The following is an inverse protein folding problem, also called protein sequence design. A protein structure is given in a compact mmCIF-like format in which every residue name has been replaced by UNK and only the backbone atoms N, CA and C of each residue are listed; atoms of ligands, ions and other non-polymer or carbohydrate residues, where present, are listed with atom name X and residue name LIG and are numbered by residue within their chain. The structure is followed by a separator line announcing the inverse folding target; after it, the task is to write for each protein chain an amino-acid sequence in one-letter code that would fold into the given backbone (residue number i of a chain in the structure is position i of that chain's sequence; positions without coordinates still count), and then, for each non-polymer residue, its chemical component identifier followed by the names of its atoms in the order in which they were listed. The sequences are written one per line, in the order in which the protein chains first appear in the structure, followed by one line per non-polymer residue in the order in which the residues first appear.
data_IF_678378901775
#
_entry.id   IF_678378901775
#
_cell.length_a   1.000
_cell.length_b   1.000
_cell.length_c   1.000
_cell.angle_alpha   90.00
_cell.angle_beta   90.00
_cell.angle_gamma   90.00
#
_symmetry.space_group_name_H-M   'P 1'
#
loop_
_entity.id
_entity.type
_entity.pdbx_description
1 polymer ?
#
# COMPACT_ATOMS: atom_id res chain seq x y z
N UNK A 1 -3.76 18.77 -11.60
CA UNK A 1 -4.86 18.55 -10.79
C UNK A 1 -5.04 17.43 -9.94
N UNK A 2 -4.80 17.31 -8.58
CA UNK A 2 -4.17 16.70 -7.12
C UNK A 2 -6.18 16.30 -6.76
N UNK A 3 -6.80 14.98 -6.97
CA UNK A 3 -7.73 14.93 -5.97
C UNK A 3 -7.37 14.05 -4.87
N UNK A 4 -7.90 14.73 -3.82
CA UNK A 4 -7.84 13.80 -2.78
C UNK A 4 -8.29 12.62 -2.54
N UNK A 5 -8.33 11.34 -2.18
CA UNK A 5 -9.31 10.68 -2.44
C UNK A 5 -9.10 10.16 -0.97
N UNK A 6 -10.76 10.08 -0.17
CA UNK A 6 -11.24 10.60 0.69
C UNK A 6 -11.78 9.02 1.21
N UNK A 7 -11.25 8.50 2.14
CA UNK A 7 -11.48 7.19 3.21
C UNK A 7 -13.13 7.16 3.32
N UNK A 8 -13.90 6.67 2.92
CA UNK A 8 -15.30 6.52 3.12
C UNK A 8 -15.44 5.32 4.39
N UNK A 9 -15.79 6.05 5.28
CA UNK A 9 -16.80 5.41 6.65
C UNK A 9 -18.40 5.42 6.18
N UNK A 10 -18.61 4.04 5.85
CA UNK A 10 -20.30 4.20 5.60
C UNK A 10 -20.56 3.83 7.12
N UNK A 11 -21.72 4.75 7.46
CA UNK A 11 -22.65 5.01 8.90
C UNK A 11 -24.13 4.65 8.07
N UNK A 12 -24.47 3.52 8.10
CA UNK A 12 -25.64 2.77 7.51
C UNK A 12 -26.80 3.32 8.92
N UNK A 13 -27.93 4.32 8.71
CA UNK A 13 -29.04 4.43 9.13
C UNK A 13 -30.00 3.81 8.59
N UNK A 14 -30.75 2.76 8.82
CA UNK A 14 -32.44 2.43 8.83
C UNK A 14 -33.30 3.66 8.41
N UNK A 15 -33.68 3.50 7.27
CA UNK A 15 -35.10 4.23 6.24
C UNK A 15 -36.29 3.11 6.99
N UNK A 16 -36.96 3.81 7.68
CA UNK A 16 -38.65 3.03 7.96
C UNK A 16 -39.33 4.09 6.67
N UNK A 17 -40.16 3.35 6.04
CA UNK A 17 -40.74 3.84 4.82
C UNK A 17 -42.24 4.27 5.16
N UNK A 18 -43.03 5.12 5.56
CA UNK A 18 -44.33 5.08 5.69
C UNK A 18 -44.94 5.96 4.47
N UNK A 19 -46.34 5.54 4.32
CA UNK A 19 -46.58 6.28 3.36
C UNK A 19 -47.88 6.79 3.70
N UNK A 20 -47.88 7.98 3.23
CA UNK A 20 -49.29 8.94 3.08
C UNK A 20 -49.49 9.88 3.45
N UNK A 21 -49.58 11.04 3.32
CA UNK A 21 -50.46 12.42 3.20
C UNK A 21 -48.88 13.29 3.20
N UNK A 22 -49.11 14.68 2.00
CA UNK A 22 -48.27 15.30 1.87
C UNK A 22 -48.16 15.98 3.25
N UNK A 23 -46.99 15.50 3.89
CA UNK A 23 -46.14 15.99 5.13
C UNK A 23 -44.71 16.78 4.83
N UNK A 24 -45.43 18.17 4.57
CA UNK A 24 -43.99 18.79 4.45
C UNK A 24 -42.58 17.83 5.49
N UNK A 25 -41.54 17.66 4.38
CA UNK A 25 -40.31 16.74 5.19
C UNK A 25 -39.71 18.06 5.56
N UNK A 26 -39.63 17.59 7.18
CA UNK A 26 -38.69 18.60 7.72
C UNK A 26 -37.02 19.05 7.17
N UNK A 27 -36.92 19.89 6.98
CA UNK A 27 -35.77 20.70 6.71
C UNK A 27 -34.54 19.64 7.21
N UNK A 28 -33.72 19.12 6.49
CA UNK A 28 -32.66 18.29 6.80
C UNK A 28 -31.38 18.62 5.75
N UNK A 29 -30.05 18.38 6.36
CA UNK A 29 -28.95 18.35 5.59
C UNK A 29 -28.21 17.64 6.83
N UNK A 30 -27.29 16.73 5.42
CA UNK A 30 -26.08 15.74 6.03
C UNK A 30 -24.82 16.09 4.98
N UNK A 31 -23.93 16.02 5.78
CA UNK A 31 -22.12 15.87 4.97
C UNK A 31 -21.69 14.60 5.21
N UNK A 32 -20.94 14.48 3.98
CA UNK A 32 -20.15 12.71 3.61
C UNK A 32 -19.02 12.28 4.89
N UNK A 33 -18.53 13.88 5.26
CA UNK A 33 -17.71 13.87 6.45
C UNK A 33 -17.73 15.23 7.13
N UNK A 34 -17.14 15.27 8.43
CA UNK A 34 -17.32 16.63 9.10
C UNK A 34 -15.97 17.21 10.32
N UNK A 35 -14.86 16.03 9.39
CA UNK A 35 -13.70 16.46 9.48
C UNK A 35 -12.63 16.39 8.62
N UNK A 36 -11.62 17.69 8.19
CA UNK A 36 -10.68 17.10 7.37
C UNK A 36 -9.31 17.56 8.35
N UNK A 37 -8.42 16.31 8.51
CA UNK A 37 -7.25 16.64 8.47
C UNK A 37 -6.31 17.51 6.82
N UNK A 38 -5.79 18.68 6.88
CA UNK A 38 -5.62 19.14 6.08
C UNK A 38 -3.81 19.55 6.02
N UNK A 39 -3.17 19.47 5.19
CA UNK A 39 -1.73 19.32 4.84
C UNK A 39 -1.72 21.32 5.00
N UNK A 40 0.00 21.72 5.55
CA UNK A 40 0.67 22.66 5.43
C UNK A 40 0.71 23.72 4.19
N UNK A 41 0.23 23.13 3.09
CA UNK A 41 0.34 23.60 1.90
C UNK A 41 -1.37 23.73 1.03
N UNK A 42 -1.15 24.60 0.19
CA UNK A 42 -2.14 24.78 -0.76
C UNK A 42 -3.12 23.79 -0.80
N UNK A 43 -4.12 23.99 -0.69
CA UNK A 43 -5.27 22.09 -1.29
C UNK A 43 -6.64 23.05 -1.44
N UNK A 44 -7.23 21.88 -2.67
CA UNK A 44 -8.92 22.04 -2.85
C UNK A 44 -9.19 20.99 -2.40
N UNK A 45 -10.66 21.24 -1.73
CA UNK A 45 -11.47 20.23 -1.17
C UNK A 45 -12.44 20.35 -1.60
N UNK A 46 -13.41 18.86 -1.78
CA UNK A 46 -14.83 18.90 -2.01
C UNK A 46 -15.47 18.00 -0.36
N UNK A 47 -16.36 17.98 -0.21
CA UNK A 47 -17.39 17.97 0.72
C UNK A 47 -18.79 17.26 0.20
N UNK A 48 -19.50 16.08 -0.56
CA UNK A 48 -20.86 16.01 -0.77
C UNK A 48 -22.08 16.12 0.19
N UNK A 49 -22.82 17.05 -0.12
CA UNK A 49 -23.54 17.54 0.90
C UNK A 49 -25.06 16.86 0.37
N UNK A 50 -26.21 16.17 1.23
CA UNK A 50 -27.36 15.69 0.92
C UNK A 50 -28.65 16.48 1.27
N UNK A 51 -28.95 17.58 1.17
CA UNK A 51 -30.13 17.85 1.46
C UNK A 51 -31.55 17.77 0.53
N UNK A 52 -32.77 18.04 1.79
CA UNK A 52 -34.09 18.03 1.15
C UNK A 52 -34.13 19.51 0.40
N UNK A 53 -33.67 20.58 0.68
CA UNK A 53 -33.42 22.03 0.53
C UNK A 53 -32.72 22.64 -0.38
N UNK A 54 -32.78 23.48 -0.72
CA UNK A 54 -30.89 24.50 -1.34
C UNK A 54 -30.90 24.89 0.25
N UNK A 55 -29.31 24.63 0.11
CA UNK A 55 -28.27 25.58 0.70
C UNK A 55 -27.24 25.95 1.02
N UNK A 56 -26.61 27.09 1.46
CA UNK A 56 -25.74 27.43 1.95
C UNK A 56 -24.60 27.56 2.45
N UNK A 57 -23.47 27.38 2.11
CA UNK A 57 -21.76 27.64 3.29
C UNK A 57 -20.98 28.92 3.56
N UNK A 58 -20.74 28.83 4.95
CA UNK A 58 -20.21 29.86 5.23
C UNK A 58 -18.95 29.73 6.01
N UNK A 59 -18.16 30.58 6.14
CA UNK A 59 -16.52 30.44 6.82
C UNK A 59 -16.44 32.03 7.24
N UNK A 60 -15.66 32.11 8.53
CA UNK A 60 -15.04 33.45 9.11
C UNK A 60 -13.22 33.21 8.68
N UNK A 61 -13.11 32.49 8.39
CA UNK A 61 -11.75 31.84 8.37
C UNK A 61 -10.95 33.00 7.00
N UNK A 62 -10.09 33.35 6.95
CA UNK A 62 -9.39 34.20 5.78
C UNK A 62 -8.59 33.40 4.74
N UNK A 63 -8.13 31.99 5.86
CA UNK A 63 -7.41 31.50 4.97
C UNK A 63 -8.20 30.26 4.44
N UNK A 64 -9.40 29.97 4.42
CA UNK A 64 -10.51 29.44 3.75
C UNK A 64 -11.46 30.07 2.66
N UNK A 65 -10.92 29.35 1.47
CA UNK A 65 -12.16 30.35 0.47
C UNK A 65 -13.19 29.37 -0.28
N UNK A 66 -14.44 29.39 -0.21
CA UNK A 66 -15.21 28.95 -0.92
C UNK A 66 -15.51 28.71 -2.15
N UNK A 67 -14.84 28.05 -2.99
CA UNK A 67 -15.22 27.75 -4.29
C UNK A 67 -16.73 27.46 -4.99
N UNK A 68 -17.46 26.65 -4.43
CA UNK A 68 -18.76 26.06 -4.02
C UNK A 68 -19.33 26.60 -3.17
N UNK A 69 -20.30 27.52 -2.88
CA UNK A 69 -20.65 27.50 -1.19
C UNK A 69 -22.27 27.95 -1.47
N UNK A 70 -22.92 26.55 -2.19
CA UNK A 70 -24.42 26.51 -2.41
C UNK A 70 -24.74 25.32 -3.03
N UNK A 71 -25.85 25.13 -2.68
CA UNK A 71 -26.17 23.89 -3.78
C UNK A 71 -28.01 23.64 -3.98
N UNK A 72 -28.21 22.93 -4.88
CA UNK A 72 -29.64 22.53 -4.54
C UNK A 72 -30.22 21.93 -3.63
N UNK A 73 -31.83 21.99 -3.29
CA UNK A 73 -32.07 20.01 -3.01
C UNK A 73 -31.28 19.10 -3.88
N UNK A 74 -31.18 17.76 -3.32
CA UNK A 74 -30.82 16.80 -3.51
C UNK A 74 -28.80 16.64 -3.49
N UNK A 75 -28.16 15.98 -4.21
CA UNK A 75 -27.06 15.41 -3.60
C UNK A 75 -26.09 16.49 -4.61
N UNK A 76 -25.40 17.08 -4.17
CA UNK A 76 -24.32 18.18 -4.51
C UNK A 76 -22.81 18.38 -4.08
N UNK A 77 -21.93 19.31 -3.69
CA UNK A 77 -21.02 19.22 -3.09
C UNK A 77 -20.79 20.63 -2.38
N UNK A 78 -19.76 21.00 -1.64
CA UNK A 78 -19.27 21.92 -0.60
C UNK A 78 -17.92 21.97 -1.04
N UNK A 79 -17.30 23.00 -2.21
CA UNK A 79 -15.93 23.09 -2.42
C UNK A 79 -15.22 24.26 -1.89
N UNK A 80 -14.17 24.26 -1.34
CA UNK A 80 -13.38 25.04 -0.69
C UNK A 80 -11.82 25.06 -1.47
N UNK A 81 -11.08 26.02 -1.17
CA UNK A 81 -10.14 25.90 -1.08
C UNK A 81 -8.65 26.65 0.37
N UNK A 82 -7.76 26.31 0.67
CA UNK A 82 -6.56 26.42 1.79
C UNK A 82 -5.45 27.55 1.19
N UNK A 83 -5.68 28.29 1.81
CA UNK A 83 -4.38 28.68 1.69
C UNK A 83 -3.10 28.16 3.02
N UNK A 84 -1.68 28.07 2.49
CA UNK A 84 -0.77 27.47 2.72
C UNK A 84 -0.76 28.37 4.41
N UNK A 85 -0.24 27.29 5.77
CA UNK A 85 -0.01 27.72 7.10
C UNK A 85 1.29 28.10 7.30
N UNK A 86 1.51 29.23 7.04
CA UNK A 86 2.83 29.93 7.04
C UNK A 86 2.92 30.11 8.41
N UNK A 87 2.23 29.65 9.75
CA UNK A 87 2.25 29.83 11.09
C UNK A 87 2.87 28.65 11.65
N UNK A 88 3.45 29.17 12.90
CA UNK A 88 4.40 28.18 13.74
C UNK A 88 3.42 27.27 14.24
N UNK A 89 1.97 27.13 13.97
CA UNK A 89 0.84 26.23 14.98
C UNK A 89 0.07 25.42 14.06
N UNK A 90 -0.15 24.48 14.09
CA UNK A 90 -1.48 24.04 13.49
C UNK A 90 -2.67 25.13 13.63
N UNK A 91 -3.36 25.41 12.83
CA UNK A 91 -4.83 26.05 12.44
C UNK A 91 -5.97 25.43 12.19
N UNK A 92 -7.19 25.47 13.26
CA UNK A 92 -8.01 25.11 12.94
C UNK A 92 -9.11 26.22 12.53
N UNK A 93 -10.29 25.67 11.66
CA UNK A 93 -11.48 26.20 11.03
C UNK A 93 -12.70 25.70 10.81
N UNK A 94 -13.70 26.44 10.93
CA UNK A 94 -15.08 25.70 10.45
C UNK A 94 -15.78 26.75 9.34
N UNK A 95 -16.13 25.35 8.37
CA UNK A 95 -17.21 25.52 7.43
C UNK A 95 -18.45 25.26 8.17
N UNK A 96 -19.20 26.42 8.29
CA UNK A 96 -20.84 25.88 8.30
C UNK A 96 -21.92 25.84 6.85
N UNK A 97 -22.55 24.78 7.01
CA UNK A 97 -23.50 24.21 5.74
C UNK A 97 -24.64 24.44 6.15
N UNK A 98 -25.85 25.09 6.16
CA UNK A 98 -27.17 25.64 6.49
C UNK A 98 -28.33 25.74 5.47
N UNK A 99 -29.38 24.85 6.03
CA UNK A 99 -30.47 24.68 4.92
C UNK A 99 -31.17 26.36 5.04
N UNK A 100 -31.16 27.06 3.49
CA UNK A 100 -31.89 28.48 3.28
C UNK A 100 -32.88 28.61 3.86
N UNK A 101 -33.51 29.63 4.29
CA UNK A 101 -34.32 29.53 5.13
C UNK A 101 -34.63 29.00 6.96
N UNK A 102 -33.42 28.62 7.46
CA UNK A 102 -33.60 27.73 8.54
C UNK A 102 -32.43 27.71 8.91
N UNK A 103 -31.93 28.69 10.02
CA UNK A 103 -30.49 29.25 10.38
C UNK A 103 -30.61 28.38 11.34
N UNK A 104 -31.20 27.54 11.82
CA UNK A 104 -31.36 26.70 13.65
C UNK A 104 -31.00 24.90 12.19
N UNK A 105 -30.53 24.75 11.06
CA UNK A 105 -30.63 23.45 10.70
C UNK A 105 -29.71 23.40 9.69
N UNK A 106 -28.08 23.21 10.58
CA UNK A 106 -27.01 23.64 9.22
C UNK A 106 -25.95 22.25 10.05
N UNK A 107 -24.82 21.71 9.68
CA UNK A 107 -23.88 21.05 9.80
C UNK A 107 -22.15 21.80 10.03
N UNK A 108 -21.36 21.33 10.50
CA UNK A 108 -20.16 21.98 10.10
C UNK A 108 -19.07 21.09 9.92
N UNK A 109 -18.05 21.79 8.95
CA UNK A 109 -16.86 20.71 8.43
C UNK A 109 -15.70 21.49 9.53
N UNK A 110 -15.14 21.00 10.19
CA UNK A 110 -14.19 21.12 11.14
C UNK A 110 -12.58 20.70 10.11
N UNK A 111 -12.27 21.74 9.99
CA UNK A 111 -10.71 21.74 9.30
C UNK A 111 -9.62 22.25 9.97
N UNK A 112 -8.80 21.09 10.43
CA UNK A 112 -7.19 21.25 10.49
C UNK A 112 -6.51 21.07 10.06
N UNK A 113 -5.32 22.34 9.65
CA UNK A 113 -4.48 22.70 8.81
C UNK A 113 -2.97 22.49 9.10
N UNK A 114 -2.35 21.39 9.31
CA UNK A 114 -0.62 21.48 9.65
C UNK A 114 0.00 22.39 9.66
N UNK A 115 1.27 22.37 10.70
CA UNK A 115 2.23 23.28 9.97
C UNK A 115 3.17 22.74 9.02
N UNK A 116 4.05 23.63 8.69
CA UNK A 116 5.41 23.25 8.03
C UNK A 116 6.54 22.74 8.91
N UNK A 117 6.52 21.59 8.78
CA UNK A 117 7.63 20.70 9.26
C UNK A 117 9.04 20.95 9.22
N UNK A 118 10.40 20.83 10.17
CA UNK A 118 11.90 20.68 9.77
C UNK A 118 11.96 19.49 8.77
N UNK A 119 11.32 18.73 9.55
CA UNK A 119 11.72 17.12 8.82
C UNK A 119 11.09 17.27 7.59
N UNK A 120 10.12 17.71 7.25
CA UNK A 120 9.71 17.44 5.47
C UNK A 120 11.19 17.89 4.42
N UNK A 121 12.32 18.60 5.34
CA UNK A 121 13.26 19.28 4.24
C UNK A 121 13.98 18.06 4.54
N UNK A 122 13.92 17.10 5.16
CA UNK A 122 15.24 16.11 5.53
C UNK A 122 14.97 14.22 5.08
N UNK A 123 15.92 13.52 4.88
CA UNK A 123 15.99 12.21 5.02
C UNK A 123 16.80 12.10 5.88
N UNK A 124 16.44 11.36 6.98
CA UNK A 124 17.73 10.68 7.98
C UNK A 124 17.77 9.44 7.61
N UNK A 125 18.98 8.74 7.52
CA UNK A 125 20.07 7.53 7.15
C UNK A 125 20.66 7.69 8.21
N UNK A 126 21.14 5.77 8.20
CA UNK A 126 22.43 5.07 8.85
C UNK A 126 22.92 4.31 7.87
N UNK A 127 24.31 4.05 8.18
CA UNK A 127 25.16 3.75 7.09
C UNK A 127 26.09 2.30 7.92
N UNK A 128 26.19 1.23 7.23
CA UNK A 128 27.44 -0.13 7.79
C UNK A 128 28.69 0.61 8.06
N UNK A 129 29.10 1.84 7.42
CA UNK A 129 30.73 1.75 7.49
C UNK A 129 30.65 3.34 8.09
N UNK A 130 29.66 3.51 8.55
CA UNK A 130 29.57 5.31 9.73
C UNK A 130 30.04 6.57 8.77
N UNK A 131 29.79 6.50 7.13
CA UNK A 131 29.78 7.53 6.16
C UNK A 131 28.78 7.80 5.25
N UNK A 132 29.29 9.11 4.49
CA UNK A 132 27.86 9.83 4.21
C UNK A 132 27.85 8.31 2.74
N UNK A 133 25.64 8.33 2.94
CA UNK A 133 25.52 7.33 1.35
C UNK A 133 25.25 8.10 0.70
N UNK A 134 25.90 8.65 -0.79
CA UNK A 134 25.80 9.61 -1.62
C UNK A 134 24.66 8.54 -2.44
N UNK A 135 23.34 9.25 -2.92
CA UNK A 135 21.98 8.62 -3.65
C UNK A 135 22.56 8.61 -4.95
N UNK A 136 22.08 7.40 -5.90
CA UNK A 136 22.77 7.13 -6.85
C UNK A 136 22.42 8.11 -8.05
N UNK A 137 20.86 8.82 -8.20
CA UNK A 137 20.52 9.92 -8.83
C UNK A 137 20.04 11.15 -8.07
N UNK A 138 20.92 11.87 -8.01
CA UNK A 138 21.01 13.24 -7.30
C UNK A 138 19.17 14.10 -7.76
N UNK A 139 19.33 13.76 -9.21
CA UNK A 139 17.88 14.14 -9.71
C UNK A 139 16.39 13.73 -9.31
N UNK A 140 16.22 12.41 -9.01
CA UNK A 140 15.60 11.63 -8.73
C UNK A 140 14.94 12.38 -7.80
N UNK A 141 15.40 13.25 -7.33
CA UNK A 141 14.25 14.30 -5.96
C UNK A 141 13.59 15.50 -6.82
N UNK A 142 12.43 15.92 -5.75
CA UNK A 142 11.61 16.78 -6.81
C UNK A 142 12.01 18.07 -5.53
N UNK A 143 13.42 18.02 -5.11
CA UNK A 143 14.07 19.12 -4.31
C UNK A 143 15.22 19.02 -4.31
N UNK A 144 15.96 20.62 -4.30
CA UNK A 144 17.54 20.22 -4.51
C UNK A 144 18.17 19.49 -2.84
N UNK A 145 19.34 18.83 -3.61
CA UNK A 145 19.87 18.43 -2.11
C UNK A 145 21.24 20.30 -1.82
N UNK A 146 20.59 20.31 -0.77
CA UNK A 146 21.57 21.75 -0.15
C UNK A 146 22.94 21.05 0.87
N UNK A 147 22.80 19.34 1.37
CA UNK A 147 23.82 19.16 2.44
C UNK A 147 23.74 17.62 2.24
N UNK A 148 24.19 16.77 2.43
CA UNK A 148 24.60 15.48 2.77
C UNK A 148 25.50 15.59 3.93
N UNK A 149 25.39 15.07 5.31
CA UNK A 149 26.52 15.00 6.28
C UNK A 149 26.45 13.74 7.20
N UNK A 150 27.15 13.52 7.95
CA UNK A 150 26.84 12.27 8.49
C UNK A 150 27.65 12.81 9.73
N UNK A 151 26.64 12.57 10.82
CA UNK A 151 27.31 12.71 12.45
C UNK A 151 26.88 12.24 13.56
N UNK A 152 27.71 11.74 13.98
CA UNK A 152 27.21 10.82 15.76
C UNK A 152 26.17 9.57 15.49
N UNK A 153 26.77 8.98 13.82
CA UNK A 153 25.81 7.52 14.11
C UNK A 153 24.71 8.26 12.82
N UNK A 154 24.40 9.02 12.44
CA UNK A 154 23.44 9.40 11.16
C UNK A 154 23.45 10.50 10.50
N UNK A 155 23.06 9.99 9.39
CA UNK A 155 23.25 10.70 8.08
C UNK A 155 22.08 11.52 7.75
N UNK A 156 22.15 12.96 7.40
CA UNK A 156 21.24 13.89 6.99
C UNK A 156 21.31 14.61 5.81
N UNK A 157 20.39 14.56 4.69
CA UNK A 157 20.41 14.44 3.41
C UNK A 157 19.77 15.63 3.10
N UNK A 158 20.31 17.14 3.03
CA UNK A 158 18.63 18.27 3.50
C UNK A 158 18.30 18.61 1.90
N UNK A 159 17.53 19.26 2.12
CA UNK A 159 16.28 19.81 0.38
C UNK A 159 16.36 21.27 0.96
N UNK A 160 16.39 21.66 -0.16
CA UNK A 160 15.81 23.61 -0.11
C UNK A 160 14.74 23.69 0.01
N UNK A 161 13.50 22.47 -0.09
CA UNK A 161 11.78 22.82 -0.23
C UNK A 161 12.07 21.25 0.35
N UNK A 162 10.40 21.70 0.98
CA UNK A 162 9.87 20.19 1.66
C UNK A 162 9.82 19.21 0.20
N UNK A 163 10.58 17.84 0.81
CA UNK A 163 10.51 16.98 -0.22
C UNK A 163 9.11 15.93 -0.19
N UNK A 164 8.45 15.87 -1.50
CA UNK A 164 7.41 15.37 -1.46
C UNK A 164 7.27 14.25 -2.99
N UNK A 165 8.42 13.89 -3.44
CA UNK A 165 8.62 12.77 -4.37
C UNK A 165 10.25 12.43 -4.14
N UNK A 166 10.52 10.64 -3.65
CA UNK A 166 11.77 10.74 -4.61
C UNK A 166 11.93 9.51 -5.46
N UNK A 167 11.53 9.67 -6.55
CA UNK A 167 12.20 9.57 -7.71
C UNK A 167 12.56 8.04 -8.22
N UNK A 168 12.73 7.43 -9.37
CA UNK A 168 13.47 6.49 -9.85
C UNK A 168 15.17 6.23 -9.02
N UNK A 169 15.47 4.97 -9.28
CA UNK A 169 16.56 4.72 -9.21
C UNK A 169 17.53 5.70 -7.70
N UNK A 170 16.50 6.37 -6.96
CA UNK A 170 17.50 7.95 -6.59
C UNK A 170 18.45 6.97 -5.27
N UNK A 171 18.19 5.80 -5.05
CA UNK A 171 18.98 5.04 -3.99
C UNK A 171 19.66 3.69 -4.45
N UNK A 172 19.21 3.57 -5.90
CA UNK A 172 19.54 2.45 -6.25
C UNK A 172 21.12 1.81 -6.04
N UNK A 173 21.32 0.59 -5.85
CA UNK A 173 22.87 -0.01 -5.27
C UNK A 173 23.58 0.95 -4.25
N UNK A 174 22.54 1.40 -3.22
CA UNK A 174 23.35 2.40 -1.89
C UNK A 174 23.58 1.27 -1.18
N UNK A 175 25.17 0.51 -1.19
CA UNK A 175 25.29 -0.59 -0.43
C UNK A 175 25.47 -0.56 1.00
N UNK A 176 25.86 0.78 1.37
CA UNK A 176 25.95 1.30 2.61
C UNK A 176 25.03 1.42 3.38
N UNK A 177 24.14 1.65 2.85
CA UNK A 177 22.45 2.13 3.29
C UNK A 177 21.80 0.89 4.64
N UNK A 178 21.93 1.28 5.96
CA UNK A 178 21.37 0.32 6.53
C UNK A 178 19.89 0.95 7.20
N UNK A 179 19.48 1.93 7.24
CA UNK A 179 18.67 2.41 7.72
C UNK A 179 18.33 3.91 6.89
N UNK A 180 17.01 4.05 6.74
CA UNK A 180 16.18 5.44 6.15
C UNK A 180 15.11 5.69 6.98
N UNK A 181 14.41 7.08 7.22
CA UNK A 181 13.28 7.20 7.43
C UNK A 181 12.66 8.62 6.29
N UNK A 182 11.76 8.61 5.76
CA UNK A 182 11.43 8.62 4.75
C UNK A 182 10.35 10.21 5.08
N UNK A 183 10.06 11.07 5.08
CA UNK A 183 9.56 12.28 5.57
C UNK A 183 7.67 12.34 5.41
N UNK A 184 7.08 12.60 6.14
CA UNK A 184 5.84 11.69 5.83
C UNK A 184 5.85 13.53 4.83
N UNK A 185 6.00 14.22 4.31
CA UNK A 185 6.10 15.28 2.63
C UNK A 185 5.86 14.23 1.63
N UNK A 186 6.66 13.14 2.00
CA UNK A 186 6.69 12.27 0.31
C UNK A 186 5.39 11.85 0.64
N UNK A 187 5.21 11.47 -0.79
CA UNK A 187 3.57 10.38 -1.43
C UNK A 187 4.09 9.66 -2.59
N UNK A 188 5.05 9.93 -2.81
CA UNK A 188 5.84 8.70 -4.42
C UNK A 188 6.68 8.16 -3.73
N UNK A 189 7.37 7.02 -3.96
CA UNK A 189 7.64 6.48 -4.25
C UNK A 189 8.44 5.56 -5.84
N UNK A 190 9.23 6.07 -5.96
CA UNK A 190 9.72 5.74 -7.45
C UNK A 190 10.35 4.18 -7.54
N UNK A 191 10.34 3.80 -8.78
CA UNK A 191 10.41 2.49 -9.09
C UNK A 191 12.01 2.40 -8.77
N UNK A 192 13.09 1.17 -8.59
CA UNK A 192 14.11 1.06 -8.11
C UNK A 192 14.67 2.03 -7.58
N UNK A 193 13.73 2.43 -6.65
CA UNK A 193 14.20 3.74 -5.95
C UNK A 193 15.38 3.13 -4.99
N UNK A 194 15.45 1.56 -4.14
CA UNK A 194 16.17 1.34 -2.84
C UNK A 194 16.77 0.09 -3.73
N UNK A 195 16.35 -0.16 -5.07
CA UNK A 195 16.97 -1.34 -5.44
C UNK A 195 18.21 -1.95 -4.93
N UNK A 196 18.60 -2.88 -4.77
CA UNK A 196 19.95 -3.55 -4.56
C UNK A 196 20.68 -2.86 -3.03
N UNK A 197 19.85 -2.44 -2.25
CA UNK A 197 20.34 -1.60 -1.35
C UNK A 197 20.27 -2.96 -0.22
N UNK A 198 21.14 -3.93 -0.67
CA UNK A 198 21.32 -5.16 0.16
C UNK A 198 21.57 -5.15 1.76
N UNK A 199 21.57 -3.94 2.42
CA UNK A 199 22.30 -4.30 4.09
C UNK A 199 21.34 -3.46 4.42
N UNK A 200 20.33 -2.59 3.90
CA UNK A 200 18.91 -1.71 4.41
C UNK A 200 18.31 -3.29 5.47
N UNK A 201 18.44 -3.11 6.79
CA UNK A 201 17.77 -3.64 7.55
C UNK A 201 15.96 -2.83 8.17
N UNK A 202 16.07 -1.62 7.87
CA UNK A 202 15.06 -0.86 8.57
C UNK A 202 15.02 0.65 7.56
N UNK A 203 13.12 0.51 7.16
CA UNK A 203 12.50 1.64 6.57
C UNK A 203 11.88 2.31 7.26
N UNK A 204 11.21 3.45 7.34
CA UNK A 204 10.07 4.18 8.01
C UNK A 204 9.58 4.75 6.86
N UNK A 205 8.67 4.51 6.46
CA UNK A 205 7.73 5.12 5.28
C UNK A 205 7.31 6.33 5.86
N UNK A 206 7.14 7.45 4.89
CA UNK A 206 5.79 8.23 5.24
C UNK A 206 4.61 8.04 5.06
N UNK A 207 4.05 8.32 6.75
CA UNK A 207 2.01 8.05 6.90
C UNK A 207 1.71 8.83 5.23
N UNK A 208 1.95 9.58 4.33
CA UNK A 208 1.54 9.96 3.69
C UNK A 208 1.85 9.43 1.84
N UNK A 209 2.38 8.15 1.99
CA UNK A 209 3.06 7.59 1.27
C UNK A 209 1.71 7.34 0.10
N UNK A 210 1.70 7.49 -1.11
CA UNK A 210 0.18 6.86 -2.11
C UNK A 210 0.87 6.03 -2.89
N UNK A 211 2.03 5.73 -3.19
CA UNK A 211 2.28 5.25 -4.15
C UNK A 211 3.74 4.67 -4.42
N UNK A 212 4.16 3.45 -4.13
CA UNK A 212 5.68 2.59 -4.30
C UNK A 212 5.72 1.73 -5.48
N UNK A 213 6.68 2.43 -6.45
CA UNK A 213 6.85 2.03 -7.66
C UNK A 213 7.43 0.41 -7.86
N UNK A 214 7.46 0.20 -8.85
CA UNK A 214 8.36 -1.54 -9.50
C UNK A 214 9.36 -1.58 -9.19
N UNK A 215 10.31 -2.85 -8.30
CA UNK A 215 11.22 -3.12 -7.76
C UNK A 215 11.69 -2.50 -6.73
N UNK A 216 10.71 -1.62 -5.93
CA UNK A 216 11.13 -0.35 -5.21
C UNK A 216 12.13 -0.86 -3.96
N UNK A 217 12.09 -2.11 -3.42
CA UNK A 217 12.75 -2.55 -2.38
C UNK A 217 13.51 -3.81 -2.70
N UNK A 218 13.20 -3.86 -4.23
CA UNK A 218 14.14 -5.43 -4.87
C UNK A 218 15.61 -5.65 -4.12
N UNK A 219 16.00 -6.50 -3.93
CA UNK A 219 16.92 -7.57 -3.37
C UNK A 219 17.57 -6.53 -2.05
N UNK A 220 16.69 -6.03 -1.50
CA UNK A 220 16.74 -5.70 -0.13
C UNK A 220 16.77 -6.75 0.69
N UNK A 221 17.75 -7.55 1.02
CA UNK A 221 18.19 -8.99 1.56
C UNK A 221 18.24 -9.08 2.52
N UNK A 222 18.51 -7.71 3.32
CA UNK A 222 18.60 -7.67 5.26
C UNK A 222 17.22 -6.82 5.46
N UNK A 223 16.54 -6.52 4.76
CA UNK A 223 15.25 -5.76 4.92
C UNK A 223 14.25 -6.87 6.23
N UNK A 224 14.35 -6.39 7.17
CA UNK A 224 13.20 -6.97 8.43
C UNK A 224 12.14 -7.26 8.42
N UNK A 225 11.29 -5.63 8.70
CA UNK A 225 9.83 -5.74 8.63
C UNK A 225 9.43 -4.35 8.03
N UNK A 226 8.24 -4.38 7.35
CA UNK A 226 8.09 -2.83 6.57
C UNK A 226 6.58 -2.66 7.23
N UNK A 227 6.24 -1.94 7.45
CA UNK A 227 4.68 -1.15 7.42
C UNK A 227 4.13 -0.35 6.97
N UNK A 228 3.60 -1.00 5.91
CA UNK A 228 3.02 -0.06 4.53
C UNK A 228 1.72 0.70 5.36
N UNK A 229 1.47 2.19 5.39
CA UNK A 229 0.88 3.42 5.81
C UNK A 229 -0.37 2.69 5.14
N UNK A 230 -1.41 3.04 5.74
CA UNK A 230 -2.73 3.56 5.14
C UNK A 230 -2.97 3.91 4.37
N UNK A 231 -2.41 5.15 4.01
CA UNK A 231 -2.40 6.28 2.82
C UNK A 231 -1.91 5.27 1.71
N UNK A 232 -1.27 4.51 1.63
CA UNK A 232 -0.74 3.61 0.20
C UNK A 232 -2.16 3.68 -0.43
N UNK A 233 -2.23 3.47 -1.86
CA UNK A 233 -3.05 2.89 -3.09
C UNK A 233 -2.29 2.09 -4.23
N UNK A 234 -1.20 2.78 -4.39
CA UNK A 234 -0.42 1.58 -5.37
C UNK A 234 1.18 0.80 -4.63
N UNK A 235 1.14 -0.61 -5.23
CA UNK A 235 2.38 -0.39 -5.14
C UNK A 235 2.67 -1.50 -5.84
N UNK A 236 4.02 -1.78 -6.98
CA UNK A 236 4.27 -2.20 -8.07
C UNK A 236 4.77 -3.46 -8.00
N UNK A 237 4.99 -4.27 -9.11
CA UNK A 237 5.38 -5.47 -9.29
C UNK A 237 6.73 -5.68 -9.13
N UNK A 238 6.90 -6.53 -8.56
CA UNK A 238 8.26 -7.14 -7.56
C UNK A 238 8.89 -6.58 -6.78
N UNK A 239 8.18 -5.43 -6.20
CA UNK A 239 8.28 -4.69 -4.60
C UNK A 239 9.07 -5.26 -3.78
N UNK A 240 8.75 -6.40 -3.83
CA UNK A 240 9.72 -6.87 -2.75
C UNK A 240 10.76 -7.98 -2.92
N UNK A 241 10.86 -8.48 -4.57
CA UNK A 241 11.45 -9.31 -4.95
C UNK A 241 12.97 -9.42 -4.75
N UNK A 242 13.36 -10.61 -4.04
CA UNK A 242 14.62 -11.27 -3.15
C UNK A 242 15.00 -10.36 -1.96
N UNK A 243 13.88 -10.18 -1.49
CA UNK A 243 14.03 -9.74 -0.21
C UNK A 243 13.53 -10.92 1.28
N UNK A 244 14.62 -11.74 0.97
CA UNK A 244 14.76 -13.12 1.81
C UNK A 244 14.72 -12.76 3.26
N UNK A 245 15.14 -11.57 4.04
CA UNK A 245 16.01 -11.19 5.25
C UNK A 245 13.82 -10.98 5.77
N UNK A 246 12.93 -10.98 4.99
CA UNK A 246 11.53 -10.34 5.70
C UNK A 246 11.23 -11.63 6.75
N UNK A 247 10.49 -10.79 8.02
CA UNK A 247 10.34 -11.05 8.59
C UNK A 247 8.90 -11.08 8.43
N UNK A 248 8.09 -10.20 8.01
CA UNK A 248 6.66 -9.43 8.30
C UNK A 248 6.34 -8.32 7.48
N UNK A 249 4.55 -8.65 7.17
CA UNK A 249 4.56 -6.61 6.63
C UNK A 249 3.61 -6.32 7.58
N UNK A 250 3.67 -5.53 8.07
CA UNK A 250 2.47 -4.34 9.27
C UNK A 250 1.37 -3.25 8.19
N UNK A 251 0.40 -3.16 8.71
CA UNK A 251 -0.23 -1.91 8.39
C UNK A 251 -1.16 -2.47 7.03
N UNK A 252 -1.77 -1.58 6.40
CA UNK A 252 -2.19 -2.06 5.36
C UNK A 252 -1.79 -3.07 4.17
N UNK A 253 -2.97 -3.87 3.88
CA UNK A 253 -2.42 -5.29 2.74
C UNK A 253 -1.51 -6.43 3.64
N UNK A 254 -1.71 -6.30 5.07
CA UNK A 254 -0.69 -7.44 5.53
C UNK A 254 -1.63 -8.61 5.90
N UNK A 255 -1.13 -10.18 5.25
CA UNK A 255 -2.03 -10.73 6.18
C UNK A 255 -2.28 -10.79 7.36
N UNK A 256 -3.32 -11.57 7.76
CA UNK A 256 -3.21 -11.56 9.55
C UNK A 256 -1.90 -12.00 10.52
N UNK A 257 -1.66 -12.77 10.04
CA UNK A 257 -0.63 -13.47 10.67
C UNK A 257 1.35 -12.54 10.34
N UNK A 258 0.51 -11.40 9.65
CA UNK A 258 1.57 -10.34 8.64
C UNK A 258 2.37 -11.24 7.84
N UNK A 259 2.05 -11.85 7.40
CA UNK A 259 3.32 -13.25 6.43
C UNK A 259 3.35 -12.86 4.98
N UNK A 260 2.32 -12.27 4.79
CA UNK A 260 1.86 -12.03 3.18
C UNK A 260 1.32 -10.47 2.88
N UNK A 261 1.95 -9.72 1.78
CA UNK A 261 1.45 -8.70 1.20
C UNK A 261 0.24 -9.76 0.33
N UNK A 262 -0.87 -8.93 0.46
CA UNK A 262 -2.31 -9.18 -0.07
C UNK A 262 -3.04 -7.88 -0.47
N UNK A 263 -3.27 -8.45 -1.72
CA UNK A 263 -3.97 -6.66 -2.10
C UNK A 263 -5.09 -7.44 -3.14
N UNK A 264 -6.47 -6.82 -3.13
CA UNK A 264 -7.34 -7.58 -3.91
C UNK A 264 -7.04 -8.92 -4.23
N UNK A 265 -7.07 -9.92 -2.72
CA UNK A 265 -7.05 -11.48 -2.46
C UNK A 265 -5.70 -11.97 -3.81
N UNK A 266 -5.15 -10.62 -4.06
CA UNK A 266 -3.47 -11.49 -4.84
C UNK A 266 -2.73 -11.36 -3.71
N UNK A 267 -1.94 -12.79 -3.12
CA UNK A 267 -0.28 -12.99 -2.41
C UNK A 267 0.89 -12.20 -3.61
N UNK A 268 0.97 -10.80 -2.96
CA UNK A 268 1.99 -10.63 -3.96
C UNK A 268 3.25 -10.89 -3.33
N UNK A 269 3.36 -10.87 -2.39
CA UNK A 269 4.77 -11.36 -1.66
C UNK A 269 4.58 -12.36 -0.09
N UNK A 270 5.63 -13.25 0.10
CA UNK A 270 5.96 -13.86 1.01
C UNK A 270 6.73 -13.67 1.89
N UNK A 271 7.15 -13.09 3.03
CA UNK A 271 7.96 -13.06 4.21
C UNK A 271 8.41 -14.53 4.71
N UNK A 272 9.77 -15.28 3.98
CA UNK A 272 10.18 -15.94 4.66
C UNK A 272 10.80 -16.68 5.64
N UNK A 273 11.01 -15.81 6.36
CA UNK A 273 12.53 -15.27 7.24
C UNK A 273 11.59 -16.32 8.38
N UNK A 274 12.70 -17.62 9.27
CA UNK A 274 11.74 -18.57 10.18
C UNK A 274 10.91 -19.47 9.88
N UNK A 275 10.28 -19.40 8.71
CA UNK A 275 9.45 -20.78 8.15
C UNK A 275 9.92 -21.43 7.53
N UNK A 276 9.76 -23.08 7.81
CA UNK A 276 9.75 -23.95 7.12
C UNK A 276 8.79 -24.18 6.82
N UNK A 277 7.32 -24.71 7.09
CA UNK A 277 6.32 -24.29 6.84
C UNK A 277 5.25 -23.72 6.50
N UNK A 278 4.70 -23.32 5.51
CA UNK A 278 3.37 -22.02 5.37
C UNK A 278 1.78 -22.19 4.88
N UNK A 279 0.90 -22.25 5.26
CA UNK A 279 -0.39 -22.67 4.86
C UNK A 279 -1.11 -20.72 4.76
N UNK A 280 -0.91 -20.63 3.23
CA UNK A 280 -1.28 -19.56 2.64
C UNK A 280 -3.17 -19.48 3.09
N UNK A 281 -2.97 -18.05 3.26
CA UNK A 281 -4.54 -17.34 4.37
C UNK A 281 -5.48 -17.58 2.82
N UNK A 282 -6.62 -18.42 3.75
CA UNK A 282 -7.99 -18.46 2.93
C UNK A 282 -8.58 -17.09 2.31
N UNK A 283 -8.94 -17.19 0.83
CA UNK A 283 -9.36 -15.92 0.37
C UNK A 283 -8.23 -15.29 -0.88
N UNK A 284 -6.86 -16.07 -0.81
CA UNK A 284 -6.44 -16.05 -1.18
C UNK A 284 -6.58 -16.87 -2.81
N UNK A 285 -6.53 -15.67 -3.89
CA UNK A 285 -7.13 -16.34 -5.26
C UNK A 285 -5.99 -16.68 -6.47
N UNK A 286 -4.85 -15.25 -6.34
CA UNK A 286 -3.90 -15.67 -7.00
C UNK A 286 -2.58 -15.40 -6.01
N UNK A 287 -1.74 -16.76 -6.48
CA UNK A 287 0.06 -16.44 -5.94
C UNK A 287 0.54 -15.55 -7.45
N UNK A 288 1.18 -14.47 -6.98
CA UNK A 288 1.45 -13.14 -8.07
C UNK A 288 2.88 -14.15 -8.47
N UNK A 289 2.94 -13.41 -9.64
CA UNK A 289 5.00 -13.31 -10.20
C UNK A 289 6.19 -13.46 -8.33
N UNK A 290 6.68 -14.65 -8.40
CA UNK A 290 7.63 -14.10 -7.88
C UNK A 290 7.37 -14.13 -5.89
N UNK A 291 5.95 -14.22 -6.20
CA UNK A 291 5.91 -14.37 -4.51
C UNK A 291 6.22 -15.12 -3.16
N UNK A 292 6.91 -16.33 -3.65
CA UNK A 292 7.77 -17.00 -3.00
C UNK A 292 9.02 -17.59 -3.25
N UNK A 293 9.64 -16.22 -3.97
CA UNK A 293 10.78 -16.54 -4.78
C UNK A 293 12.16 -16.37 -3.57
N UNK A 294 12.79 -17.58 -3.72
CA UNK A 294 14.23 -17.47 -2.67
C UNK A 294 13.53 -17.90 -1.06
N UNK A 295 12.42 -18.27 -1.09
CA UNK A 295 12.01 -19.26 0.22
C UNK A 295 12.53 -20.36 0.67
N UNK A 296 14.29 -20.17 0.62
CA UNK A 296 14.91 -21.86 0.65
C UNK A 296 15.02 -22.90 1.62
N UNK A 297 13.99 -21.72 2.81
CA UNK A 297 13.76 -22.60 4.10
C UNK A 297 12.63 -23.47 4.27
N UNK A 298 11.64 -22.52 3.11
CA UNK A 298 10.14 -23.46 3.02
C UNK A 298 10.40 -24.66 2.51
N UNK A 299 9.92 -25.48 3.52
CA UNK A 299 10.00 -27.22 3.17
C UNK A 299 8.43 -27.65 2.54
N UNK A 300 7.53 -26.96 3.33
CA UNK A 300 5.87 -27.28 2.79
C UNK A 300 5.32 -26.42 2.82
N UNK A 301 4.43 -26.20 2.00
CA UNK A 301 3.30 -24.66 1.91
C UNK A 301 1.93 -25.82 0.98
N UNK A 302 0.94 -25.46 2.00
CA UNK A 302 -0.49 -25.65 2.03
C UNK A 302 -1.38 -24.30 0.65
N UNK A 303 -1.72 -24.48 -0.27
CA UNK A 303 -2.12 -23.70 -1.13
C UNK A 303 -3.94 -24.18 -0.85
N UNK A 304 -4.67 -23.02 -0.74
CA UNK A 304 -6.14 -23.13 -0.12
C UNK A 304 -6.95 -23.05 -1.37
N UNK A 305 -8.30 -23.56 -1.11
CA UNK A 305 -9.40 -24.02 -2.12
C UNK A 305 -9.85 -22.92 -3.06
N UNK A 306 -9.14 -21.74 -2.55
CA UNK A 306 -9.87 -20.42 -2.96
C UNK A 306 -8.75 -19.80 -4.24
N UNK A 307 -7.94 -20.76 -4.52
CA UNK A 307 -6.37 -20.06 -5.39
C UNK A 307 -7.06 -20.70 -6.90
N UNK A 308 -7.14 -19.78 -7.76
CA UNK A 308 -7.30 -19.70 -9.26
C UNK A 308 -6.31 -20.02 -10.17
N UNK A 309 -5.14 -18.96 -9.95
CA UNK A 309 -3.97 -18.80 -10.04
C UNK A 309 -2.39 -18.85 -9.33
N UNK A 310 -1.81 -19.71 -9.98
CA UNK A 310 0.09 -19.28 -9.81
C UNK A 310 0.62 -18.90 -10.78
N UNK A 311 1.21 -17.47 -10.40
CA UNK A 311 1.84 -16.83 -11.57
C UNK A 311 3.25 -17.53 -11.87
N UNK A 312 3.96 -17.46 -13.35
CA UNK A 312 5.18 -17.79 -13.26
C UNK A 312 6.35 -17.21 -12.68
N UNK A 313 7.17 -18.00 -11.90
CA UNK A 313 8.00 -18.15 -11.20
C UNK A 313 7.57 -18.20 -9.83
N UNK A 314 6.31 -18.20 -9.10
CA UNK A 314 5.86 -17.89 -8.22
C UNK A 314 6.79 -18.86 -6.50
N UNK A 315 7.38 -19.73 -7.00
CA UNK A 315 8.32 -20.77 -6.13
C UNK A 315 9.36 -21.09 -6.61
N UNK A 316 10.04 -19.92 -7.39
CA UNK A 316 10.80 -20.57 -7.90
C UNK A 316 12.39 -20.10 -6.91
N UNK A 317 13.48 -20.77 -7.13
CA UNK A 317 14.41 -21.02 -6.22
C UNK A 317 14.13 -21.31 -4.57
N UNK A 318 12.82 -21.79 -4.49
CA UNK A 318 12.34 -22.95 -3.35
C UNK A 318 12.66 -23.72 -2.97
N UNK A 319 14.51 -23.88 -2.79
CA UNK A 319 15.15 -25.26 -2.80
C UNK A 319 15.01 -26.34 -1.89
N UNK A 320 14.34 -25.70 -0.73
CA UNK A 320 13.77 -26.79 0.68
C UNK A 320 12.98 -27.64 0.10
N UNK A 321 11.58 -26.80 -0.76
CA UNK A 321 10.66 -27.26 -0.81
C UNK A 321 10.29 -28.64 -1.41
N UNK A 322 9.79 -29.37 -0.17
CA UNK A 322 9.36 -30.76 -0.44
C UNK A 322 7.98 -31.45 -0.47
N UNK A 323 7.35 -30.58 -0.31
CA UNK A 323 6.06 -30.87 -0.61
C UNK A 323 4.90 -29.54 -0.48
N UNK A 324 4.51 -29.78 -1.65
CA UNK A 324 3.10 -28.57 -1.70
C UNK A 324 1.68 -29.27 -1.11
N UNK A 325 0.60 -28.95 -0.81
CA UNK A 325 -0.26 -29.26 -0.30
C UNK A 325 -1.30 -28.63 -1.39
N UNK A 326 -1.94 -28.85 -2.41
CA UNK A 326 -2.73 -27.98 -3.16
C UNK A 326 -4.47 -28.23 -3.21
N UNK A 327 -5.08 -27.79 -2.39
CA UNK A 327 -6.67 -27.97 -1.74
C UNK A 327 -7.54 -28.05 -3.13
N UNK A 328 -7.26 -27.26 -4.10
CA UNK A 328 -8.36 -26.63 -5.04
C UNK A 328 -8.52 -28.36 -6.02
N UNK A 329 -9.88 -28.39 -5.91
CA UNK A 329 -10.53 -29.51 -6.78
C UNK A 329 -10.36 -29.60 -8.17
N UNK A 330 -10.12 -28.16 -8.50
CA UNK A 330 -9.64 -27.43 -10.29
C UNK A 330 -8.89 -27.05 -10.35
N UNK A 331 -7.84 -27.54 -11.30
CA UNK A 331 -6.37 -27.40 -11.37
C UNK A 331 -6.23 -25.65 -11.36
N UNK A 332 -5.56 -24.81 -10.72
CA UNK A 332 -5.46 -23.43 -10.96
C UNK A 332 -4.96 -23.24 -11.97
N UNK A 333 -4.83 -22.24 -12.81
CA UNK A 333 -3.96 -21.98 -13.62
C UNK A 333 -2.19 -21.91 -13.28
N UNK A 334 -1.52 -22.45 -14.11
CA UNK A 334 -0.02 -22.58 -13.69
C UNK A 334 0.73 -21.55 -14.70
N UNK A 335 1.77 -20.67 -13.83
CA UNK A 335 2.62 -19.84 -14.85
C UNK A 335 3.71 -21.14 -15.04
N UNK A 336 4.61 -20.43 -16.08
CA UNK A 336 5.70 -20.85 -15.69
C UNK A 336 6.99 -21.09 -15.22
N UNK A 337 7.81 -21.97 -14.99
CA UNK A 337 8.47 -22.37 -13.89
C UNK A 337 7.66 -21.99 -12.43
N UNK A 338 6.96 -22.09 -12.28
CA UNK A 338 6.24 -21.85 -11.07
C UNK A 338 6.98 -22.62 -9.95
N UNK A 339 7.06 -24.11 -10.30
CA UNK A 339 7.68 -24.59 -9.14
C UNK A 339 9.39 -25.35 -9.79
N UNK A 340 10.06 -24.42 -9.94
CA UNK A 340 11.66 -24.57 -10.61
C UNK A 340 12.31 -23.92 -9.76
N UNK A 341 14.03 -24.80 -9.90
CA UNK A 341 15.34 -23.98 -9.75
C UNK A 341 15.80 -23.80 -11.26
N UNK A 342 16.88 -22.76 -11.85
CA UNK A 342 17.36 -22.92 -12.25
C UNK A 342 18.98 -23.95 -11.91
N UNK A 343 19.50 -24.77 -13.10
CA UNK A 343 20.98 -25.37 -12.81
C UNK A 343 21.37 -25.02 -13.95
N UNK A 344 22.46 -24.56 -14.51
CA UNK A 344 23.44 -24.26 -15.68
C UNK A 344 22.67 -23.65 -16.42
N UNK A 345 21.51 -22.89 -16.39
CA UNK A 345 20.88 -21.64 -16.70
C UNK A 345 19.77 -22.10 -17.33
N UNK A 346 19.20 -23.52 -16.87
CA UNK A 346 18.38 -24.30 -17.50
C UNK A 346 17.15 -24.45 -16.38
N UNK A 347 15.81 -24.28 -16.24
CA UNK A 347 15.14 -24.25 -15.20
C UNK A 347 14.35 -26.02 -15.34
N UNK A 348 14.57 -26.34 -14.25
CA UNK A 348 14.15 -27.92 -13.87
C UNK A 348 13.19 -27.81 -12.46
N UNK A 349 12.14 -28.61 -12.77
CA UNK A 349 11.38 -28.73 -11.40
C UNK A 349 12.21 -28.94 -10.08
N UNK A 350 11.26 -28.34 -9.18
CA UNK A 350 12.18 -28.98 -8.18
C UNK A 350 12.27 -29.93 -7.27
N UNK A 351 11.12 -30.77 -7.99
CA UNK A 351 11.16 -32.64 -7.48
C UNK A 351 10.38 -32.51 -6.30
N UNK A 352 9.62 -31.25 -5.57
CA UNK A 352 8.37 -31.59 -4.56
C UNK A 352 7.68 -32.35 -5.08
N UNK A 353 7.04 -33.12 -3.70
CA UNK A 353 6.03 -33.74 -3.88
C UNK A 353 4.78 -32.78 -4.29
N UNK A 354 3.51 -33.00 -4.97
CA UNK A 354 2.41 -32.26 -5.39
C UNK A 354 1.19 -32.80 -4.87
N UNK A 355 0.47 -32.64 -3.29
CA UNK A 355 -0.60 -33.64 -3.35
C UNK A 355 -2.12 -32.52 -3.72
N UNK A 356 -2.74 -33.39 -4.33
CA UNK A 356 -4.07 -32.69 -4.47
C UNK A 356 -5.23 -33.52 -4.37
N UNK A 357 -6.52 -33.06 -4.15
CA UNK A 357 -7.52 -34.01 -3.41
C UNK A 357 -7.46 -35.29 -4.92
N UNK A 358 -7.47 -36.42 -3.66
CA UNK A 358 -7.64 -37.82 -4.85
C UNK A 358 -8.64 -37.82 -6.00
N UNK A 359 -9.59 -37.10 -5.87
CA UNK A 359 -10.68 -36.71 -7.21
C UNK A 359 -9.96 -36.03 -8.01
N UNK A 360 -9.40 -35.33 -7.52
CA UNK A 360 -8.79 -34.32 -8.61
C UNK A 360 -7.45 -34.95 -9.57
N UNK A 361 -6.70 -35.94 -9.34
CA UNK A 361 -5.40 -36.26 -9.65
C UNK A 361 -5.51 -35.89 -11.59
N UNK A 362 -6.03 -36.87 -12.05
CA UNK A 362 -6.68 -36.75 -13.31
C UNK A 362 -6.71 -35.78 -13.97
N UNK A 363 -7.33 -34.49 -13.09
CA UNK A 363 -7.19 -33.49 -13.48
C UNK A 363 -6.54 -32.62 -13.77
N UNK A 364 -5.31 -32.87 -12.61
CA UNK A 364 -4.26 -32.29 -12.37
C UNK A 364 -2.80 -32.66 -13.94
N UNK A 365 -3.11 -33.59 -13.83
CA UNK A 365 -2.42 -34.67 -14.40
C UNK A 365 -2.54 -34.14 -16.11
N UNK A 366 -3.70 -33.95 -15.92
CA UNK A 366 -4.43 -33.58 -18.01
C UNK A 366 -4.23 -32.33 -18.57
N UNK A 367 -4.17 -31.33 -16.94
CA UNK A 367 -4.12 -30.00 -17.48
C UNK A 367 -2.64 -29.94 -17.88
N UNK A 368 -3.04 -28.77 -19.09
CA UNK A 368 -1.66 -28.43 -19.80
C UNK A 368 -0.61 -27.93 -19.11
N UNK A 369 -0.89 -26.73 -18.37
CA UNK A 369 -0.27 -25.97 -17.57
C UNK A 369 1.03 -26.97 -16.44
N UNK A 370 0.20 -28.34 -16.21
CA UNK A 370 0.77 -28.89 -15.04
C UNK A 370 0.99 -30.13 -15.40
N UNK A 371 1.50 -30.24 -16.91
CA UNK A 371 2.26 -31.75 -17.88
C UNK A 371 3.64 -31.34 -16.95
N UNK A 372 4.26 -30.23 -17.20
CA UNK A 372 5.81 -30.46 -16.28
C UNK A 372 5.74 -31.26 -15.34
N UNK A 373 5.10 -31.02 -14.34
CA UNK A 373 4.97 -31.37 -13.15
C UNK A 373 4.17 -32.80 -12.86
N UNK A 374 3.31 -33.42 -14.12
CA UNK A 374 3.20 -34.72 -13.85
C UNK A 374 3.28 -35.44 -13.04
N UNK A 375 4.64 -35.76 -13.04
CA UNK A 375 5.38 -36.98 -12.37
C UNK A 375 5.49 -36.84 -10.75
N UNK A 376 4.97 -35.61 -10.39
CA UNK A 376 5.19 -34.85 -9.11
C UNK A 376 4.21 -35.10 -8.49
N UNK A 377 3.14 -35.24 -8.98
CA UNK A 377 1.26 -34.74 -8.80
C UNK A 377 0.86 -36.21 -8.12
N UNK A 378 0.60 -36.75 -7.09
CA UNK A 378 0.14 -37.03 -6.05
C UNK A 378 -1.48 -37.32 -5.53
N UNK A 379 -2.40 -38.27 -5.02
CA UNK A 379 -3.76 -38.11 -4.38
C UNK A 379 -3.22 -38.26 -3.27
N UNK A 380 -3.70 -37.08 -2.24
CA UNK A 380 -3.85 -37.38 -0.89
C UNK A 380 -5.63 -37.07 -0.39
N UNK A 381 -5.91 -37.91 0.55
CA UNK A 381 -7.25 -38.63 0.86
C UNK A 381 -7.71 -37.70 2.28
N UNK A 382 -6.46 -36.74 2.99
CA UNK A 382 -6.92 -35.56 3.76
C UNK A 382 -7.13 -34.16 2.76
N UNK A 383 -7.11 -34.09 1.88
CA UNK A 383 -7.09 -32.89 1.63
C UNK A 383 -8.56 -32.26 1.06
#
# INVERSE_FOLDING_TARGET
MKRAFILLLAIVSLFTISCNNEATETPSIQLSQNEIEAWYDNGTYEVEVKSNCAWEASTDSEWITLTNGNGPKGLSEVAFTLTKNETSENRTATITVYVNGYDDIFQTITITQSILLDDYFKITYTSTDNDIVTPYDITAFDAKIVSNTYENGVGTLLFDTPLTKIGEVAFYECSTLKSIVIPDSVTELGGWALFCCFYLEKIELSNRLKTIGDAAFSSCSELHDITIPESVVTIGDSTFYGCSGMWGYYGKFASADNRCLVIDNVLRHFAPKGLDEYEIPNGVTTIAHDAFYESIRLNKVVIPQSVRSIEEYAFYYCESLKTVHCKPTTPPSLGASAFDNSDDGVDKPIGCKILVPNSSVDAYKSATDWKRYESYIQGDDKL
#
